data_IF_045756184685
#
_entry.id   IF_045756184685
#
_cell.length_a   1.000
_cell.length_b   1.000
_cell.length_c   1.000
_cell.angle_alpha   90.00
_cell.angle_beta   90.00
_cell.angle_gamma   90.00
#
_symmetry.space_group_name_H-M   'P 1'
#
loop_
_entity.id
_entity.type
_entity.pdbx_description
1 polymer ?
#
# COMPACT_ATOMS: atom_id res chain seq x y z
N UNK A 1 3.73 9.72 10.72
CA UNK A 1 4.40 8.93 10.06
C UNK A 1 3.45 8.56 9.74
N UNK A 2 3.26 7.84 8.68
CA UNK A 2 3.03 6.66 7.40
C UNK A 2 3.40 5.64 7.59
N UNK A 3 2.29 4.53 7.89
CA UNK A 3 2.86 3.01 7.44
C UNK A 3 1.79 2.01 6.89
N UNK A 4 2.20 1.52 5.99
CA UNK A 4 1.98 0.27 5.14
C UNK A 4 1.50 -0.58 6.32
N UNK A 5 0.40 -1.51 5.98
CA UNK A 5 -0.54 -2.43 7.12
C UNK A 5 -0.89 -3.41 6.41
N UNK A 6 -1.46 -3.40 5.05
CA UNK A 6 -2.22 -4.81 4.46
C UNK A 6 -1.76 -4.21 2.85
N UNK A 7 -2.04 -5.66 2.38
CA UNK A 7 -1.45 -5.35 0.49
C UNK A 7 -2.89 -6.43 0.55
N UNK A 8 -3.47 -6.38 -0.48
CA UNK A 8 -3.98 -7.11 -1.46
C UNK A 8 -3.57 -7.29 -3.29
N UNK A 9 -3.98 -8.11 -3.00
CA UNK A 9 -3.92 -8.89 -5.07
C UNK A 9 -5.56 -9.44 -4.91
N UNK A 10 -6.19 -8.89 -5.91
CA UNK A 10 -7.13 -8.83 -6.48
C UNK A 10 -8.47 -9.42 -4.98
N UNK A 11 -8.03 -8.11 -4.71
CA UNK A 11 -8.97 -8.39 -3.18
C UNK A 11 -9.00 -9.64 -1.66
N UNK A 12 -7.69 -10.70 -2.08
CA UNK A 12 -7.20 -11.25 -1.18
C UNK A 12 -5.48 -10.77 -0.33
N UNK A 13 -5.95 -11.00 1.03
CA UNK A 13 -4.91 -10.22 1.28
C UNK A 13 -3.65 -10.91 1.08
N UNK A 14 -2.22 -10.86 0.53
CA UNK A 14 -1.28 -10.89 1.12
C UNK A 14 -0.51 -11.57 2.43
N UNK A 15 -0.39 -12.81 2.54
CA UNK A 15 0.74 -13.20 3.78
C UNK A 15 1.88 -12.82 3.66
N UNK A 16 2.88 -12.24 3.92
CA UNK A 16 4.36 -11.68 3.92
C UNK A 16 4.91 -13.08 3.79
N UNK A 17 5.06 -13.67 4.63
CA UNK A 17 5.51 -15.44 5.27
C UNK A 17 5.53 -16.43 4.25
N UNK A 18 4.36 -16.16 2.83
CA UNK A 18 4.17 -17.00 2.02
C UNK A 18 5.23 -17.05 0.78
N UNK A 19 5.92 -15.85 0.88
CA UNK A 19 6.56 -15.34 -0.04
C UNK A 19 6.60 -14.91 -1.56
N UNK A 20 5.04 -14.70 -1.59
CA UNK A 20 4.28 -15.14 -2.93
C UNK A 20 4.42 -13.61 -3.74
N UNK A 21 4.90 -12.44 -3.08
CA UNK A 21 4.70 -11.01 -3.78
C UNK A 21 5.89 -9.84 -2.81
N UNK A 22 5.79 -10.66 -1.55
CA UNK A 22 6.96 -9.68 -0.71
C UNK A 22 8.02 -10.41 -0.06
N UNK A 23 9.02 -10.21 0.32
CA UNK A 23 10.58 -10.85 0.71
C UNK A 23 9.87 -9.83 2.18
N UNK A 24 9.62 -10.78 3.13
CA UNK A 24 9.33 -10.61 4.72
C UNK A 24 8.49 -9.52 5.34
N UNK A 25 8.35 -9.05 6.35
CA UNK A 25 7.33 -8.25 6.81
C UNK A 25 7.11 -7.10 5.85
N UNK A 26 5.20 -6.48 5.63
CA UNK A 26 5.31 -5.60 4.85
C UNK A 26 5.76 -4.04 5.10
N UNK A 27 5.59 -3.82 6.47
CA UNK A 27 6.80 -2.77 7.17
C UNK A 27 7.69 -2.39 7.19
N UNK A 28 8.63 -3.54 5.93
CA UNK A 28 10.30 -3.07 6.15
C UNK A 28 10.41 -3.47 4.60
N UNK A 29 8.97 -3.49 4.07
CA UNK A 29 9.36 -3.72 2.48
C UNK A 29 9.86 -2.71 1.67
N UNK A 30 10.39 -2.72 1.01
CA UNK A 30 11.28 -2.17 -0.17
C UNK A 30 10.93 -1.94 -1.92
N UNK A 31 10.14 -3.48 -2.03
CA UNK A 31 9.54 -3.91 -3.21
C UNK A 31 8.93 -5.09 -3.07
N UNK A 32 8.06 -4.71 -4.23
CA UNK A 32 6.84 -6.16 -4.32
C UNK A 32 6.93 -6.47 -5.37
N UNK A 33 6.72 -7.92 -5.82
CA UNK A 33 6.79 -8.14 -7.49
C UNK A 33 5.68 -8.48 -7.64
N UNK A 34 4.80 -8.22 -8.43
CA UNK A 34 3.45 -8.50 -8.71
C UNK A 34 3.17 -9.67 -10.35
N UNK A 35 2.74 -10.68 -9.79
CA UNK A 35 2.37 -11.81 -10.43
C UNK A 35 1.79 -11.41 -11.63
N UNK A 36 2.04 -11.59 -13.07
CA UNK A 36 1.23 -11.14 -14.56
C UNK A 36 -0.26 -11.39 -14.46
N UNK A 37 -0.92 -12.13 -14.11
CA UNK A 37 -2.19 -12.67 -13.69
C UNK A 37 -3.16 -11.71 -12.66
N UNK A 38 -2.28 -10.69 -11.99
CA UNK A 38 -3.27 -9.61 -10.88
C UNK A 38 -3.22 -8.73 -11.28
N UNK A 39 -4.90 -7.83 -11.39
CA UNK A 39 -4.93 -7.26 -12.39
C UNK A 39 -5.83 -5.92 -11.15
N UNK A 40 -5.76 -5.95 -10.08
CA UNK A 40 -5.68 -4.83 -9.09
C UNK A 40 -5.29 -5.40 -7.95
N UNK A 41 -4.33 -4.55 -7.79
CA UNK A 41 -3.56 -3.98 -6.14
C UNK A 41 -4.25 -3.03 -5.46
N UNK A 42 -4.46 -3.42 -3.87
CA UNK A 42 -4.92 -2.81 -3.01
C UNK A 42 -3.90 -2.23 -1.72
N UNK A 43 -3.38 -1.21 -1.52
CA UNK A 43 -2.47 -1.25 -0.34
C UNK A 43 -3.09 0.06 0.67
N UNK A 44 -3.27 -0.41 1.70
CA UNK A 44 -3.92 -0.45 3.14
C UNK A 44 -2.35 0.06 3.80
N UNK A 45 -2.48 2.09 4.40
CA UNK A 45 -1.74 2.38 5.38
C UNK A 45 -2.68 3.38 6.24
N UNK A 46 -1.92 3.45 7.49
CA UNK A 46 -2.13 4.58 7.88
C UNK A 46 -0.88 5.21 8.62
N UNK A 47 -1.57 6.90 8.65
CA UNK A 47 -0.84 8.55 9.26
C UNK A 47 -0.78 8.36 10.19
N UNK A 48 -0.26 7.96 11.40
CA UNK A 48 -0.40 8.78 12.31
C UNK A 48 0.37 10.15 13.00
N UNK A 49 -0.80 11.09 13.02
CA UNK A 49 -0.63 12.29 13.47
C UNK A 49 -1.71 12.82 14.49
N UNK A 50 -1.17 12.54 15.52
CA UNK A 50 -2.11 12.55 17.14
C UNK A 50 -2.50 14.12 17.31
N UNK A 51 -1.87 15.09 16.73
CA UNK A 51 -2.34 16.48 17.02
C UNK A 51 -3.72 17.00 16.45
N UNK A 52 -4.35 16.03 15.80
CA UNK A 52 -5.58 16.71 14.64
C UNK A 52 -5.63 15.47 13.73
N UNK A 53 -6.18 14.19 14.42
CA UNK A 53 -6.51 13.23 13.87
C UNK A 53 -7.47 13.24 12.77
N UNK A 54 -8.85 14.20 12.71
CA UNK A 54 -9.59 14.26 11.75
C UNK A 54 -9.00 15.21 10.76
N UNK A 55 -7.88 16.12 10.83
CA UNK A 55 -7.51 16.95 9.10
C UNK A 55 -6.89 16.44 8.56
N UNK A 56 -6.19 14.55 8.96
CA UNK A 56 -5.57 14.38 7.66
C UNK A 56 -5.84 13.81 6.58
N UNK A 57 -5.72 15.08 5.54
CA UNK A 57 -5.94 14.71 3.96
C UNK A 57 -4.43 13.63 3.68
N UNK A 58 -4.96 12.66 2.80
CA UNK A 58 -3.99 11.57 2.11
C UNK A 58 -4.19 12.20 0.50
N UNK A 59 -2.67 12.14 0.41
CA UNK A 59 -2.65 11.83 -1.27
C UNK A 59 -1.60 11.10 -1.74
N UNK A 60 -1.92 10.00 -2.66
CA UNK A 60 -0.51 9.22 -3.11
C UNK A 60 -0.86 9.32 -4.67
N UNK A 61 0.09 8.51 -5.40
CA UNK A 61 0.47 8.17 -6.96
C UNK A 61 1.05 7.79 -7.20
N UNK A 62 0.69 6.61 -7.96
CA UNK A 62 1.43 5.90 -8.53
C UNK A 62 2.86 6.15 -9.89
N UNK A 63 3.55 6.44 -9.32
CA UNK A 63 4.70 6.85 -10.28
C UNK A 63 5.00 5.61 -11.92
N UNK A 64 4.48 6.33 -13.30
CA UNK A 64 4.60 5.72 -14.20
C UNK A 64 3.07 5.06 -14.65
N UNK A 65 2.60 5.47 -13.33
CA UNK A 65 0.85 5.12 -14.06
C UNK A 65 -0.39 6.15 -14.02
N UNK A 66 0.36 6.50 -12.74
CA UNK A 66 -0.95 8.04 -12.45
C UNK A 66 -0.35 9.39 -12.96
N UNK A 67 -1.13 10.18 -13.76
CA UNK A 67 -0.87 11.70 -14.20
C UNK A 67 -0.17 12.44 -13.04
N UNK A 68 -1.38 12.73 -11.87
CA UNK A 68 -1.00 13.54 -11.02
C UNK A 68 -1.46 12.41 -9.47
N UNK A 69 -0.93 13.47 -8.35
CA UNK A 69 -1.43 13.10 -7.11
C UNK A 69 -2.69 12.67 -7.41
N UNK A 70 -3.43 11.54 -6.80
CA UNK A 70 -4.63 11.51 -6.23
C UNK A 70 -4.76 11.59 -4.85
N UNK A 71 -6.23 11.95 -4.45
CA UNK A 71 -6.85 12.01 -2.96
C UNK A 71 -6.77 10.78 -2.73
N UNK A 72 -6.29 10.54 -1.21
CA UNK A 72 -6.13 8.74 -0.35
C UNK A 72 -7.86 9.45 0.29
N UNK A 73 -7.97 8.03 0.46
CA UNK A 73 -9.67 8.45 1.46
C UNK A 73 -9.43 7.34 2.27
#
# INVERSE_FOLDING_TARGET
>A
DLVFRDLYLDGTIVDPTEGVAIDGPLLTAQQITIPPSVTTITIEFSALHFASPNRNEYRYMLEGFDDDWKSGG
#
